data_IF_724327604357
#
_entry.id   IF_724327604357
#
_cell.length_a   1.000
_cell.length_b   1.000
_cell.length_c   1.000
_cell.angle_alpha   90.00
_cell.angle_beta   90.00
_cell.angle_gamma   90.00
#
_symmetry.space_group_name_H-M   'P 1'
#
loop_
_entity.id
_entity.type
_entity.pdbx_description
1 polymer ?
#
# COMPACT_ATOMS: atom_id res chain seq x y z
N UNK A 1 -6.71 5.52 59.78
CA UNK A 1 -8.00 5.07 60.54
C UNK A 1 -9.31 4.68 59.71
N UNK A 2 -9.40 3.49 60.38
CA UNK A 2 -10.35 3.04 59.47
C UNK A 2 -11.87 2.81 60.35
N UNK A 3 -12.64 2.94 59.38
CA UNK A 3 -14.35 2.33 59.86
C UNK A 3 -15.24 1.75 58.91
N UNK A 4 -14.83 0.62 58.07
CA UNK A 4 -16.19 -0.03 58.21
C UNK A 4 -17.13 -0.26 58.37
N UNK A 5 -17.98 -0.43 57.32
CA UNK A 5 -19.43 -1.03 57.97
C UNK A 5 -19.69 -2.40 56.83
N UNK A 6 -20.17 -3.20 57.89
CA UNK A 6 -20.55 -4.51 57.34
C UNK A 6 -21.90 -4.88 57.37
N UNK A 7 -22.41 -5.31 56.40
CA UNK A 7 -23.68 -5.82 56.57
C UNK A 7 -24.04 -7.05 55.44
N UNK A 8 -23.50 -8.32 56.33
CA UNK A 8 -23.94 -9.72 56.06
C UNK A 8 -25.78 -9.98 55.90
N UNK A 9 -26.13 -10.73 54.79
CA UNK A 9 -27.45 -11.04 54.95
C UNK A 9 -27.00 -12.18 53.77
N UNK A 10 -26.91 -13.33 54.50
CA UNK A 10 -27.06 -14.69 53.69
C UNK A 10 -28.17 -15.09 53.53
N UNK A 11 -29.13 -15.76 52.23
CA UNK A 11 -29.71 -16.53 52.00
C UNK A 11 -30.06 -17.37 51.01
N UNK A 12 -29.57 -18.34 51.20
CA UNK A 12 -29.51 -19.88 49.84
C UNK A 12 -31.07 -19.41 48.66
N UNK A 13 -31.18 -19.79 47.82
CA UNK A 13 -32.27 -20.48 47.36
C UNK A 13 -31.87 -21.12 46.09
N UNK A 14 -31.31 -22.47 45.89
CA UNK A 14 -31.26 -23.44 45.10
C UNK A 14 -32.69 -23.74 44.62
N UNK A 15 -32.28 -23.85 42.96
CA UNK A 15 -33.67 -23.72 42.30
C UNK A 15 -33.22 -23.56 40.71
N UNK A 16 -32.85 -24.62 40.19
CA UNK A 16 -32.47 -24.80 38.43
C UNK A 16 -34.22 -25.02 37.72
N UNK A 17 -34.18 -24.05 36.85
CA UNK A 17 -34.63 -24.92 35.79
C UNK A 17 -33.86 -23.79 34.35
N UNK A 18 -34.44 -25.43 33.41
CA UNK A 18 -33.81 -25.22 31.87
C UNK A 18 -33.84 -24.72 31.32
N UNK A 19 -33.50 -24.09 30.04
CA UNK A 19 -33.51 -23.52 29.04
C UNK A 19 -34.54 -23.08 28.66
N UNK A 20 -34.47 -21.75 27.52
CA UNK A 20 -35.01 -21.48 26.05
C UNK A 20 -34.46 -20.31 25.64
N UNK A 21 -33.55 -20.38 24.72
CA UNK A 21 -33.36 -19.47 23.61
C UNK A 21 -33.96 -18.04 23.68
N UNK A 22 -32.59 -17.13 22.60
CA UNK A 22 -33.28 -16.48 21.55
C UNK A 22 -33.60 -14.48 21.58
N UNK A 23 -32.82 -14.71 21.80
CA UNK A 23 -32.42 -13.10 20.85
C UNK A 23 -30.98 -12.65 19.98
N UNK A 24 -30.77 -13.42 18.47
CA UNK A 24 -29.82 -13.57 17.61
C UNK A 24 -30.57 -12.10 17.29
N UNK A 25 -29.79 -10.99 17.76
CA UNK A 25 -29.10 -10.04 17.41
C UNK A 25 -27.35 -10.48 16.57
N UNK A 26 -28.01 -11.12 15.13
CA UNK A 26 -26.68 -11.16 14.44
C UNK A 26 -26.76 -10.11 13.51
N UNK A 27 -26.12 -8.43 13.91
CA UNK A 27 -26.09 -7.89 13.04
C UNK A 27 -24.38 -7.97 12.55
N UNK A 28 -25.08 -8.85 11.30
CA UNK A 28 -23.91 -9.32 10.34
C UNK A 28 -22.79 -7.77 10.41
N UNK A 29 -21.99 -7.37 11.05
CA UNK A 29 -20.71 -5.91 10.62
C UNK A 29 -20.16 -6.55 9.60
N UNK A 30 -20.32 -6.16 8.64
CA UNK A 30 -19.49 -6.62 7.64
C UNK A 30 -17.62 -6.52 7.56
N UNK A 31 -17.62 -5.32 8.08
CA UNK A 31 -16.49 -5.40 9.19
C UNK A 31 -15.73 -6.31 9.33
N UNK A 32 -16.48 -6.91 10.57
CA UNK A 32 -16.17 -8.27 11.47
C UNK A 32 -16.00 -9.50 10.60
N UNK A 33 -17.08 -9.45 9.49
CA UNK A 33 -17.17 -10.61 8.55
C UNK A 33 -15.20 -10.62 8.22
N UNK A 34 -15.17 -9.54 7.06
CA UNK A 34 -13.72 -9.28 7.04
C UNK A 34 -12.69 -9.91 7.63
N UNK A 35 -13.05 -9.43 8.85
CA UNK A 35 -11.45 -9.67 10.15
C UNK A 35 -11.75 -11.17 10.35
N UNK A 36 -12.97 -11.70 10.57
CA UNK A 36 -12.95 -13.11 10.83
C UNK A 36 -12.43 -14.13 9.64
N UNK A 37 -12.78 -13.48 8.22
CA UNK A 37 -11.88 -14.22 7.50
C UNK A 37 -10.75 -13.96 7.58
N UNK A 38 -9.85 -13.14 7.32
CA UNK A 38 -8.54 -12.94 7.46
C UNK A 38 -7.69 -13.61 8.29
N UNK A 39 -8.67 -13.78 9.73
CA UNK A 39 -7.84 -14.16 10.70
C UNK A 39 -8.10 -16.13 10.85
N UNK A 40 -8.57 -17.00 9.42
CA UNK A 40 -9.21 -18.19 9.52
C UNK A 40 -7.84 -18.71 8.78
N UNK A 41 -7.16 -19.38 9.28
CA UNK A 41 -5.98 -20.47 8.59
C UNK A 41 -5.74 -20.76 7.00
N UNK A 42 -4.84 -20.63 6.69
CA UNK A 42 -5.08 -21.58 5.11
C UNK A 42 -4.20 -22.44 5.05
N UNK A 43 -4.56 -23.48 4.54
CA UNK A 43 -3.92 -24.63 4.37
C UNK A 43 -2.31 -24.70 3.85
N UNK A 44 -1.27 -24.96 4.56
CA UNK A 44 0.13 -24.93 3.89
C UNK A 44 0.42 -25.20 2.00
N UNK A 45 -0.39 -26.10 1.72
CA UNK A 45 -0.27 -26.45 1.03
C UNK A 45 -1.20 -26.50 -0.10
N UNK A 46 -2.04 -25.24 0.15
CA UNK A 46 -2.77 -24.88 -0.90
C UNK A 46 -1.90 -23.33 -1.10
N UNK A 47 -1.38 -22.64 -0.19
CA UNK A 47 -1.06 -21.19 -0.20
C UNK A 47 1.05 -21.84 -1.26
N UNK A 48 1.06 -22.89 -0.71
CA UNK A 48 2.74 -23.69 -1.44
C UNK A 48 2.62 -24.08 -2.79
N UNK A 49 0.89 -24.20 -3.13
CA UNK A 49 0.66 -24.28 -4.62
C UNK A 49 0.46 -23.45 -5.56
N UNK A 50 0.10 -22.04 -4.94
CA UNK A 50 -0.29 -20.89 -5.93
C UNK A 50 0.63 -19.88 -5.26
N UNK A 51 1.85 -20.14 -5.02
CA UNK A 51 3.27 -19.13 -4.50
C UNK A 51 4.32 -19.32 -5.95
N UNK A 52 4.67 -18.38 -6.31
CA UNK A 52 5.88 -18.04 -7.71
C UNK A 52 6.65 -17.29 -6.75
N UNK A 53 7.72 -17.42 -6.98
CA UNK A 53 8.77 -16.87 -6.34
C UNK A 53 10.13 -16.88 -7.79
N UNK A 54 10.44 -15.50 -8.14
CA UNK A 54 11.62 -15.08 -9.01
C UNK A 54 12.97 -15.83 -8.45
N UNK A 55 13.40 -17.29 -9.61
CA UNK A 55 14.65 -17.61 -8.96
C UNK A 55 15.06 -18.94 -8.19
N UNK A 56 13.74 -19.34 -7.48
CA UNK A 56 13.07 -20.35 -6.76
C UNK A 56 12.91 -21.54 -7.25
N UNK A 57 13.71 -22.35 -6.93
CA UNK A 57 13.75 -23.86 -7.18
C UNK A 57 12.87 -24.54 -6.20
N UNK A 58 11.21 -24.67 -6.05
CA UNK A 58 10.90 -25.89 -5.56
C UNK A 58 11.24 -27.29 -4.98
N UNK A 59 11.65 -27.52 -3.80
CA UNK A 59 12.02 -29.00 -3.77
C UNK A 59 11.67 -29.98 -2.43
N UNK A 60 11.61 -30.94 -2.59
CA UNK A 60 10.81 -31.77 -1.65
C UNK A 60 10.99 -31.94 -0.21
N UNK A 61 10.64 -32.26 1.22
CA UNK A 61 11.69 -32.54 1.98
C UNK A 61 10.92 -31.46 2.94
N UNK A 62 12.51 -31.23 3.75
CA UNK A 62 12.26 -29.88 4.93
C UNK A 62 13.74 -29.38 3.90
N UNK A 63 13.82 -28.43 4.58
CA UNK A 63 15.13 -27.72 4.47
C UNK A 63 16.59 -28.03 4.70
N UNK A 64 17.74 -27.76 4.18
CA UNK A 64 18.93 -27.72 5.03
C UNK A 64 19.09 -27.98 6.38
N UNK A 65 19.41 -28.22 7.39
CA UNK A 65 19.50 -27.74 8.70
C UNK A 65 20.43 -26.88 8.98
N UNK A 66 19.76 -25.44 9.81
CA UNK A 66 20.27 -24.43 10.20
C UNK A 66 22.19 -24.90 11.10
N UNK A 67 22.92 -23.98 10.88
CA UNK A 67 24.37 -24.14 11.67
C UNK A 67 24.58 -23.08 12.41
N UNK A 68 23.12 -21.71 12.40
CA UNK A 68 23.51 -20.51 13.13
C UNK A 68 24.83 -19.66 13.07
N UNK A 69 25.57 -19.68 11.84
CA UNK A 69 27.18 -19.22 11.87
C UNK A 69 26.70 -17.87 11.08
N UNK A 70 25.52 -17.33 10.59
CA UNK A 70 24.49 -16.15 10.30
C UNK A 70 23.98 -15.80 11.00
N UNK A 71 23.80 -14.09 10.52
CA UNK A 71 21.97 -13.59 11.41
C UNK A 71 22.05 -13.25 10.15
N UNK A 72 20.44 -12.88 10.43
CA UNK A 72 19.98 -11.72 9.59
C UNK A 72 18.41 -11.21 10.24
N UNK A 73 17.74 -10.52 9.80
CA UNK A 73 16.25 -9.61 9.83
C UNK A 73 15.17 -9.11 9.05
N UNK A 74 14.37 -10.31 8.80
CA UNK A 74 13.15 -9.45 8.30
C UNK A 74 12.86 -8.41 8.75
N UNK A 75 12.43 -8.11 7.74
CA UNK A 75 11.86 -6.02 7.81
C UNK A 75 10.52 -5.91 7.14
N UNK A 76 10.35 -6.52 6.15
CA UNK A 76 9.02 -6.33 5.78
C UNK A 76 7.79 -6.26 5.93
N UNK A 77 6.40 -6.25 6.01
CA UNK A 77 5.02 -6.44 6.32
C UNK A 77 4.42 -7.62 6.09
N UNK A 78 4.06 -7.55 7.25
CA UNK A 78 2.78 -9.01 7.58
C UNK A 78 1.42 -8.58 6.72
N UNK A 79 1.39 -8.52 5.32
CA UNK A 79 0.36 -8.41 4.84
C UNK A 79 0.20 -8.70 3.38
N UNK A 80 -0.50 -9.54 2.97
CA UNK A 80 -0.54 -9.89 1.11
C UNK A 80 -1.78 -9.59 0.21
N UNK A 81 -1.91 -9.42 -0.55
CA UNK A 81 -2.83 -9.42 -1.94
C UNK A 81 -3.12 -10.36 -1.95
N UNK A 82 -4.70 -10.67 -2.42
CA UNK A 82 -5.33 -11.70 -2.93
C UNK A 82 -4.53 -12.12 -4.66
N UNK A 83 -4.09 -11.11 -5.24
CA UNK A 83 -3.40 -11.56 -6.43
C UNK A 83 -1.95 -11.34 -6.63
N UNK A 84 -2.24 -10.50 -5.61
CA UNK A 84 0.23 -9.28 -5.88
C UNK A 84 1.05 -10.18 -5.10
N UNK A 85 0.12 -10.72 -3.80
CA UNK A 85 1.40 -11.80 -3.04
C UNK A 85 1.73 -10.52 -2.27
N UNK A 86 3.13 -10.96 -1.82
CA UNK A 86 4.15 -9.88 -0.57
C UNK A 86 5.15 -9.94 -0.60
N UNK A 87 6.23 -8.87 -0.57
CA UNK A 87 7.46 -8.87 -0.09
C UNK A 87 8.31 -9.35 0.96
N UNK A 88 9.32 -9.75 0.43
CA UNK A 88 10.20 -10.14 2.25
C UNK A 88 11.64 -9.26 1.94
N UNK A 89 11.29 -8.14 2.83
CA UNK A 89 12.96 -7.70 2.89
C UNK A 89 13.90 -8.50 3.89
N UNK A 90 15.25 -8.16 3.82
CA UNK A 90 16.03 -9.02 3.99
C UNK A 90 17.09 -7.62 4.82
N UNK A 91 17.47 -7.74 6.29
CA UNK A 91 18.68 -7.30 6.10
C UNK A 91 19.78 -8.36 7.11
N UNK A 92 21.32 -8.21 6.47
CA UNK A 92 21.96 -8.97 7.20
C UNK A 92 23.19 -8.22 7.24
N UNK A 93 23.85 -8.90 8.24
CA UNK A 93 25.83 -8.14 8.72
C UNK A 93 26.91 -8.90 7.72
N UNK A 94 26.18 -9.79 6.88
CA UNK A 94 26.76 -10.60 6.01
C UNK A 94 25.96 -11.03 4.40
N UNK A 95 27.13 -10.92 3.66
CA UNK A 95 26.70 -10.97 1.90
C UNK A 95 26.26 -12.37 1.52
N UNK A 96 24.36 -12.40 1.62
CA UNK A 96 24.20 -13.43 1.32
C UNK A 96 24.11 -14.23 0.03
N UNK A 97 24.07 -15.33 -0.05
CA UNK A 97 23.85 -16.54 -1.63
C UNK A 97 22.43 -16.64 -1.81
N UNK A 98 21.46 -16.96 -1.14
CA UNK A 98 19.94 -17.36 -1.63
C UNK A 98 19.35 -17.72 0.63
N UNK A 99 18.21 -17.72 0.10
CA UNK A 99 17.27 -18.46 1.01
C UNK A 99 16.62 -19.69 0.89
N UNK A 100 16.08 -20.31 2.16
CA UNK A 100 15.49 -21.20 1.68
C UNK A 100 14.23 -20.97 2.68
N UNK A 101 12.54 -21.11 1.44
CA UNK A 101 11.52 -19.95 2.27
C UNK A 101 10.21 -22.14 2.21
N UNK A 102 9.98 -22.07 3.46
CA UNK A 102 9.26 -23.18 4.03
C UNK A 102 7.96 -22.82 4.32
N UNK A 103 6.44 -23.00 3.94
CA UNK A 103 5.05 -22.63 4.26
C UNK A 103 4.64 -23.21 5.43
N UNK A 104 4.07 -22.72 5.72
CA UNK A 104 3.38 -23.46 7.95
C UNK A 104 1.55 -22.66 7.91
N UNK A 105 1.06 -23.37 8.39
CA UNK A 105 -0.16 -23.11 8.63
C UNK A 105 0.20 -22.40 10.04
N UNK A 106 -1.04 -21.61 10.57
CA UNK A 106 -0.93 -21.09 11.99
C UNK A 106 -1.01 -21.92 13.04
N UNK A 107 -1.42 -22.75 12.77
CA UNK A 107 -1.37 -24.31 13.50
C UNK A 107 -0.49 -25.08 13.64
N UNK A 108 0.69 -25.09 12.60
CA UNK A 108 1.93 -25.84 13.23
C UNK A 108 2.21 -26.66 11.65
N UNK A 109 1.53 -26.62 11.28
CA UNK A 109 1.15 -27.84 10.52
C UNK A 109 2.28 -27.40 8.71
N UNK A 110 3.32 -27.73 8.49
CA UNK A 110 4.45 -27.62 7.23
C UNK A 110 4.13 -28.27 6.39
N UNK A 111 4.51 -27.43 5.06
CA UNK A 111 4.10 -28.00 4.34
C UNK A 111 5.32 -28.94 3.45
N UNK A 112 5.00 -30.25 3.12
CA UNK A 112 6.41 -31.15 2.49
C UNK A 112 7.13 -30.85 1.12
N UNK A 113 7.02 -29.40 1.09
CA UNK A 113 7.68 -28.51 0.11
C UNK A 113 8.56 -27.10 0.45
N UNK A 114 9.65 -26.80 0.21
CA UNK A 114 10.38 -25.63 0.39
C UNK A 114 11.21 -25.04 -0.72
N UNK A 115 10.60 -23.46 -0.93
CA UNK A 115 12.18 -23.12 -1.79
C UNK A 115 12.93 -22.88 -1.45
N UNK A 116 13.97 -22.69 -2.78
CA UNK A 116 15.17 -22.71 -2.69
C UNK A 116 16.02 -21.45 -3.80
N UNK A 117 15.73 -20.76 -2.91
CA UNK A 117 15.50 -19.11 -3.36
C UNK A 117 17.27 -18.58 -4.06
N UNK A 118 17.68 -18.40 -5.47
CA UNK A 118 18.94 -17.83 -5.59
C UNK A 118 19.00 -16.27 -5.99
N UNK A 119 19.45 -15.69 -4.94
CA UNK A 119 19.64 -14.34 -4.58
C UNK A 119 20.02 -13.37 -6.06
N UNK A 120 21.12 -14.71 -6.66
CA UNK A 120 21.39 -13.71 -8.00
C UNK A 120 20.68 -13.87 -8.97
N UNK A 121 19.59 -14.68 -9.07
CA UNK A 121 18.70 -15.05 -10.14
C UNK A 121 17.55 -13.79 -9.80
N UNK A 122 17.62 -12.85 -8.57
CA UNK A 122 16.82 -11.81 -8.41
C UNK A 122 17.25 -10.46 -9.09
N UNK A 123 18.90 -10.69 -9.43
CA UNK A 123 18.91 -9.46 -10.14
C UNK A 123 18.22 -9.17 -11.74
N UNK A 124 17.83 -9.78 -12.12
CA UNK A 124 17.31 -9.79 -13.80
C UNK A 124 16.37 -8.67 -14.04
N UNK A 125 15.77 -8.26 -13.27
CA UNK A 125 14.61 -6.80 -13.31
C UNK A 125 15.24 -5.64 -12.38
N UNK A 126 16.17 -4.96 -13.02
CA UNK A 126 16.36 -3.44 -13.18
C UNK A 126 14.56 -2.85 -13.28
N UNK A 127 14.28 -2.24 -12.54
CA UNK A 127 12.76 -1.70 -12.30
C UNK A 127 12.52 -0.95 -13.98
N UNK A 128 11.97 -1.05 -14.88
CA UNK A 128 12.30 -0.88 -16.21
C UNK A 128 12.86 0.93 -16.50
N UNK A 129 13.87 0.54 -16.34
CA UNK A 129 14.67 1.70 -16.34
C UNK A 129 14.35 2.90 -17.66
N UNK A 130 12.93 3.32 -17.91
CA UNK A 130 12.20 4.22 -18.72
C UNK A 130 11.17 4.84 -18.45
N UNK A 131 10.97 4.96 -16.95
CA UNK A 131 10.44 6.59 -16.68
C UNK A 131 11.28 7.75 -16.69
N UNK A 132 11.70 8.28 -18.02
CA UNK A 132 12.22 9.32 -17.75
C UNK A 132 11.67 10.08 -16.85
N UNK A 133 12.31 10.99 -16.00
CA UNK A 133 12.06 12.34 -15.10
C UNK A 133 11.28 12.92 -15.92
N UNK A 134 10.45 13.71 -16.34
CA UNK A 134 9.46 14.52 -16.71
C UNK A 134 8.04 14.32 -15.64
N UNK A 135 7.71 15.64 -14.64
CA UNK A 135 6.31 16.19 -14.40
C UNK A 135 5.03 15.32 -14.08
N UNK A 136 5.16 14.02 -13.80
CA UNK A 136 3.03 13.58 -13.60
C UNK A 136 3.51 14.18 -11.95
N UNK A 137 2.52 14.67 -11.04
CA UNK A 137 2.19 14.92 -9.99
C UNK A 137 1.92 13.40 -10.04
N UNK A 138 3.12 13.34 -8.78
CA UNK A 138 3.54 11.71 -7.98
C UNK A 138 2.12 11.47 -7.02
N UNK A 139 1.37 10.76 -7.70
CA UNK A 139 0.80 10.30 -6.68
C UNK A 139 0.83 8.38 -6.93
N UNK A 140 1.00 8.15 -5.09
CA UNK A 140 1.76 6.78 -4.72
C UNK A 140 3.31 6.16 -5.45
N UNK A 141 3.81 6.43 -4.40
CA UNK A 141 5.44 5.21 -4.64
C UNK A 141 4.71 4.22 -3.35
N UNK A 142 5.45 3.46 -3.38
CA UNK A 142 5.35 2.15 -2.48
C UNK A 142 6.51 2.77 -1.30
N UNK A 143 6.19 2.44 -0.30
CA UNK A 143 7.11 2.31 1.11
C UNK A 143 8.27 1.57 0.69
N UNK A 144 9.46 2.08 0.30
CA UNK A 144 10.56 1.63 0.11
C UNK A 144 11.15 1.42 1.26
N UNK A 145 11.57 -0.06 2.01
CA UNK A 145 12.08 -0.39 3.33
C UNK A 145 13.55 -0.34 2.78
N UNK A 146 14.45 0.35 3.44
CA UNK A 146 16.35 -0.39 3.16
C UNK A 146 16.22 -1.68 3.45
N UNK A 147 16.57 -2.31 2.77
CA UNK A 147 16.74 -3.56 2.33
C UNK A 147 18.15 -3.94 1.94
N UNK A 148 19.39 -5.30 2.68
CA UNK A 148 20.07 -5.64 1.86
C UNK A 148 19.47 -6.70 0.71
N UNK A 149 18.11 -7.10 0.98
CA UNK A 149 17.81 -8.06 -0.37
C UNK A 149 16.32 -7.99 -0.31
N UNK A 150 15.60 -7.87 -1.32
CA UNK A 150 14.09 -8.00 -1.39
C UNK A 150 13.52 -9.65 -2.09
N UNK A 151 12.48 -10.12 -1.64
CA UNK A 151 12.35 -11.38 -2.45
C UNK A 151 11.13 -10.75 -2.69
N UNK A 152 10.19 -10.98 -3.83
CA UNK A 152 8.67 -10.81 -4.22
C UNK A 152 8.27 -12.15 -4.38
N UNK A 153 7.24 -12.43 -3.26
CA UNK A 153 6.28 -13.56 -3.30
C UNK A 153 5.09 -13.57 -3.77
N UNK A 154 5.05 -13.60 -5.57
CA UNK A 154 4.09 -13.67 -6.10
C UNK A 154 2.56 -14.95 -5.80
N UNK A 155 1.44 -14.47 -6.34
CA UNK A 155 0.89 -15.26 -6.28
C UNK A 155 0.05 -15.80 -7.63
N UNK A 156 0.34 -17.15 -7.75
CA UNK A 156 -0.12 -17.29 -9.33
C UNK A 156 -1.49 -17.50 -9.93
N UNK A 157 -2.32 -17.39 -8.73
CA UNK A 157 -3.37 -17.72 -8.76
C UNK A 157 -4.12 -16.91 -7.76
N UNK A 158 -5.34 -16.01 -7.60
CA UNK A 158 -5.81 -15.60 -6.08
C UNK A 158 -5.84 -16.18 -5.07
N UNK A 159 -5.08 -16.15 -4.17
CA UNK A 159 -5.51 -16.81 -2.77
C UNK A 159 -6.49 -16.11 -2.13
N UNK A 160 -7.37 -16.85 -1.17
CA UNK A 160 -8.44 -16.70 -0.81
C UNK A 160 -8.00 -15.38 0.59
N UNK A 161 -8.66 -14.64 1.41
CA UNK A 161 -8.41 -13.97 2.40
C UNK A 161 -8.12 -15.09 3.50
N UNK A 162 -7.04 -14.98 4.66
CA UNK A 162 -6.81 -15.48 5.62
C UNK A 162 -5.55 -15.54 6.30
N UNK A 163 -5.32 -16.25 7.01
CA UNK A 163 -3.77 -16.60 7.69
C UNK A 163 -2.87 -17.66 7.35
N UNK A 164 -1.80 -17.30 6.91
CA UNK A 164 -0.97 -18.48 7.03
C UNK A 164 0.95 -17.56 7.71
N UNK A 165 1.89 -18.87 7.80
CA UNK A 165 2.93 -18.57 7.96
C UNK A 165 4.34 -18.89 7.22
N UNK A 166 5.44 -17.87 6.89
CA UNK A 166 6.73 -19.17 6.45
C UNK A 166 7.45 -19.15 7.55
N UNK A 167 8.58 -20.42 7.32
CA UNK A 167 9.55 -20.08 8.35
C UNK A 167 10.80 -19.84 6.69
N UNK A 168 11.87 -18.69 7.16
CA UNK A 168 12.84 -18.31 6.23
C UNK A 168 14.19 -18.29 6.87
N UNK A 169 14.83 -19.85 6.22
CA UNK A 169 16.53 -19.24 6.50
C UNK A 169 17.48 -18.55 5.34
N UNK A 170 18.23 -17.99 5.70
CA UNK A 170 19.47 -17.15 4.76
C UNK A 170 20.86 -18.31 4.97
N UNK A 171 21.36 -18.44 3.71
CA UNK A 171 22.46 -18.80 3.54
C UNK A 171 23.77 -17.97 2.51
N UNK A 172 24.93 -18.37 3.36
CA UNK A 172 26.48 -17.89 2.44
C UNK A 172 27.05 -18.85 1.75
N UNK A 173 27.63 -17.92 0.92
CA UNK A 173 28.56 -18.70 -0.27
C UNK A 173 29.56 -19.45 0.71
N UNK A 174 29.97 -20.03 1.87
CA UNK A 174 30.46 -21.03 2.80
C UNK A 174 29.30 -22.04 3.11
N UNK A 175 28.52 -21.86 2.88
CA UNK A 175 27.10 -23.16 3.42
C UNK A 175 26.74 -22.78 4.95
N UNK A 176 27.25 -21.52 5.45
CA UNK A 176 26.39 -21.07 6.30
C UNK A 176 25.23 -20.83 6.43
N UNK A 177 24.14 -21.15 7.45
CA UNK A 177 22.72 -20.84 7.50
C UNK A 177 22.24 -20.78 8.97
N UNK A 178 21.70 -19.47 8.36
CA UNK A 178 21.20 -18.62 9.78
C UNK A 178 20.24 -19.58 10.54
N UNK A 179 19.64 -18.68 12.08
CA UNK A 179 18.73 -19.53 12.30
C UNK A 179 17.38 -19.46 11.84
N UNK A 180 16.57 -20.18 11.64
CA UNK A 180 15.07 -19.88 11.56
C UNK A 180 14.10 -18.62 11.81
N UNK A 181 13.82 -17.83 11.00
CA UNK A 181 12.88 -17.22 11.06
C UNK A 181 11.19 -17.17 10.96
N UNK A 182 10.06 -17.09 11.70
CA UNK A 182 8.56 -17.26 11.53
C UNK A 182 8.19 -15.89 11.68
N UNK A 183 6.99 -15.55 10.01
CA UNK A 183 6.53 -14.70 9.85
C UNK A 183 5.04 -15.13 9.22
N UNK A 184 4.22 -14.17 10.11
CA UNK A 184 2.83 -14.68 9.67
C UNK A 184 2.20 -13.60 8.60
N UNK A 185 1.72 -13.74 7.81
CA UNK A 185 1.10 -13.11 7.01
C UNK A 185 -0.32 -13.47 6.55
N UNK A 186 -1.33 -12.18 6.58
CA UNK A 186 -3.00 -11.62 6.21
C UNK A 186 -2.71 -11.86 4.75
N UNK A 187 -4.03 -12.61 4.34
CA UNK A 187 -3.81 -12.50 2.79
C UNK A 187 -5.11 -11.31 3.33
N UNK A 188 -5.45 -10.11 2.63
CA UNK A 188 -6.38 -9.47 2.94
C UNK A 188 -7.63 -9.07 2.13
N UNK A 189 -8.89 -9.40 2.82
CA UNK A 189 -10.34 -9.42 2.24
C UNK A 189 -9.69 -7.97 1.44
N UNK A 190 -10.19 -7.86 -0.03
CA UNK A 190 -10.81 -6.34 -1.09
C UNK A 190 -11.54 -6.00 0.08
N UNK A 191 -11.74 -4.83 0.00
CA UNK A 191 -12.64 -4.07 0.82
C UNK A 191 -12.21 -4.17 2.46
N UNK A 192 -12.67 -4.52 3.32
CA UNK A 192 -12.47 -4.56 4.53
C UNK A 192 -12.95 -3.60 6.00
N UNK A 193 -13.66 -2.36 5.11
CA UNK A 193 -13.71 -1.50 6.26
C UNK A 193 -15.27 -0.71 5.38
N UNK A 194 -16.92 -1.18 5.91
CA UNK A 194 -17.58 -0.74 4.81
C UNK A 194 -17.75 1.15 5.83
N UNK A 195 -17.25 1.18 6.31
CA UNK A 195 -17.13 2.77 7.18
C UNK A 195 -16.41 4.05 5.71
N UNK A 196 -15.39 3.00 5.15
CA UNK A 196 -14.83 4.00 3.69
C UNK A 196 -15.51 4.12 2.41
N UNK A 197 -17.03 2.93 2.48
CA UNK A 197 -17.65 2.77 1.18
C UNK A 197 -18.56 3.70 1.12
N UNK A 198 -17.95 4.78 0.40
CA UNK A 198 -18.88 5.54 -0.41
C UNK A 198 -17.97 6.61 -1.41
N UNK A 199 -19.62 7.33 -2.43
CA UNK A 199 -18.02 8.46 -2.77
C UNK A 199 -17.70 9.83 -2.44
N UNK A 200 -16.02 9.48 -2.14
CA UNK A 200 -15.41 10.77 -1.51
C UNK A 200 -15.24 11.74 -2.27
N UNK A 201 -15.21 13.49 -2.04
CA UNK A 201 -14.78 14.45 -3.35
C UNK A 201 -14.12 14.84 -2.06
N UNK A 202 -12.56 15.08 -2.81
CA UNK A 202 -11.54 15.88 -3.17
C UNK A 202 -11.77 17.31 -2.61
N UNK A 203 -11.32 17.85 -1.10
CA UNK A 203 -11.10 19.05 -0.64
C UNK A 203 -10.45 19.99 -0.74
N UNK A 204 -9.14 19.24 -0.67
CA UNK A 204 -7.62 19.57 -0.79
C UNK A 204 -6.68 18.25 -0.48
N UNK A 205 -5.27 18.82 -0.72
CA UNK A 205 -4.17 18.13 -0.51
C UNK A 205 -3.24 18.72 0.19
N UNK A 206 -2.62 18.22 1.21
CA UNK A 206 -1.20 18.82 1.49
C UNK A 206 0.01 17.93 1.14
N UNK A 207 1.06 18.18 0.33
CA UNK A 207 1.99 17.96 0.32
C UNK A 207 3.05 18.88 1.99
N UNK A 208 4.17 18.13 2.41
CA UNK A 208 5.48 18.45 3.56
C UNK A 208 6.41 17.65 2.59
N UNK A 209 6.94 18.38 2.42
CA UNK A 209 8.75 18.20 1.99
C UNK A 209 9.62 19.09 2.54
N UNK A 210 10.63 18.26 3.17
CA UNK A 210 11.47 18.85 4.19
C UNK A 210 11.03 20.10 5.10
N UNK A 211 10.23 19.90 5.54
CA UNK A 211 9.27 20.53 6.77
C UNK A 211 8.83 21.96 6.31
N UNK A 212 8.44 22.16 5.02
CA UNK A 212 7.64 23.18 4.18
C UNK A 212 6.25 22.20 3.98
N UNK A 213 5.42 22.73 4.06
CA UNK A 213 4.03 22.06 4.13
C UNK A 213 2.89 23.01 2.84
N UNK A 214 2.69 22.30 2.02
CA UNK A 214 2.02 23.08 0.67
C UNK A 214 0.58 22.87 0.84
N UNK A 215 -0.06 23.56 0.54
CA UNK A 215 -1.41 23.05 0.27
C UNK A 215 -2.45 23.35 -0.71
N UNK A 216 -3.11 22.24 -1.37
CA UNK A 216 -3.86 22.88 -2.95
C UNK A 216 -5.68 22.57 -2.67
N UNK A 217 -6.02 23.74 -2.41
CA UNK A 217 -7.52 23.96 -2.20
C UNK A 217 -8.07 23.55 -3.45
N UNK A 218 -9.14 22.39 -3.75
CA UNK A 218 -9.97 21.93 -4.67
C UNK A 218 -10.75 23.49 -5.09
N UNK A 219 -10.92 23.75 -6.09
CA UNK A 219 -11.24 25.03 -6.62
C UNK A 219 -10.81 26.40 -6.22
N UNK A 220 -9.80 26.31 -6.20
CA UNK A 220 -8.99 27.42 -6.04
C UNK A 220 -7.79 27.70 -6.67
N UNK A 221 -6.76 28.77 -7.45
CA UNK A 221 -5.91 28.86 -8.38
C UNK A 221 -5.17 28.90 -7.46
N UNK A 222 -3.76 28.23 -7.62
CA UNK A 222 -2.53 28.15 -6.84
C UNK A 222 -1.68 28.83 -7.73
N UNK A 223 -0.68 29.50 -7.47
CA UNK A 223 0.73 29.73 -7.82
C UNK A 223 2.08 30.06 -7.04
N UNK A 224 3.05 29.39 -7.92
CA UNK A 224 4.38 29.00 -7.18
C UNK A 224 4.87 30.19 -6.34
N UNK A 225 5.35 30.28 -5.31
CA UNK A 225 5.85 31.63 -4.76
C UNK A 225 7.19 31.52 -5.69
N UNK A 226 7.66 30.08 -6.34
CA UNK A 226 8.88 30.72 -7.63
C UNK A 226 8.84 31.35 -8.31
N UNK A 227 8.88 32.93 -8.26
CA UNK A 227 9.26 33.86 -9.68
C UNK A 227 10.26 33.31 -10.89
N UNK A 228 10.14 32.31 -11.99
CA UNK A 228 10.67 32.39 -12.82
C UNK A 228 10.94 33.96 -13.70
N UNK A 229 11.80 34.21 -14.84
CA UNK A 229 11.68 35.43 -15.23
C UNK A 229 12.50 34.76 -16.63
N UNK A 230 12.77 35.62 -17.59
CA UNK A 230 13.25 35.36 -19.14
C UNK A 230 13.79 36.72 -19.33
N UNK A 231 14.37 37.07 -20.23
CA UNK A 231 15.21 38.49 -20.64
C UNK A 231 14.96 38.58 -21.89
N UNK A 232 13.70 39.79 -22.62
CA UNK A 232 13.90 40.12 -24.22
C UNK A 232 14.91 40.91 -24.42
N UNK A 233 15.22 41.08 -26.03
CA UNK A 233 15.84 41.55 -26.59
C UNK A 233 16.34 42.95 -26.02
N UNK A 234 15.87 43.58 -25.72
CA UNK A 234 16.09 45.20 -24.81
C UNK A 234 16.38 44.82 -23.74
N UNK A 235 17.64 43.56 -23.17
CA UNK A 235 17.42 43.26 -22.09
C UNK A 235 16.45 43.52 -20.75
N UNK A 236 15.85 43.91 -21.04
CA UNK A 236 13.92 43.58 -19.81
C UNK A 236 13.79 41.94 -19.58
N UNK A 237 14.13 42.34 -18.40
CA UNK A 237 13.41 41.10 -17.46
C UNK A 237 11.82 41.09 -16.86
N UNK A 238 11.52 40.07 -17.77
CA UNK A 238 9.86 39.31 -17.57
C UNK A 238 9.75 38.38 -16.48
N UNK A 239 8.93 38.46 -15.33
CA UNK A 239 9.21 37.87 -14.65
C UNK A 239 7.64 37.26 -14.57
N UNK A 240 7.67 35.64 -14.35
CA UNK A 240 6.71 34.94 -14.41
C UNK A 240 6.29 33.89 -13.58
N UNK A 241 4.74 33.68 -12.91
CA UNK A 241 4.70 32.55 -11.80
C UNK A 241 4.10 31.59 -12.65
N UNK A 242 4.17 30.59 -12.43
CA UNK A 242 3.12 29.21 -12.92
C UNK A 242 1.76 28.75 -12.20
N UNK A 243 0.68 29.12 -12.52
CA UNK A 243 -0.22 28.69 -11.69
C UNK A 243 -1.31 27.45 -12.25
N UNK A 244 -1.74 26.87 -11.11
CA UNK A 244 -2.32 25.48 -11.34
C UNK A 244 -3.54 25.89 -10.58
N UNK A 245 -4.80 24.90 -11.07
CA UNK A 245 -6.23 24.49 -10.52
C UNK A 245 -6.42 22.98 -10.31
N UNK A 246 -7.12 22.56 -8.99
CA UNK A 246 -7.66 21.00 -9.33
C UNK A 246 -8.89 21.18 -9.26
N UNK A 247 -10.01 21.19 -10.02
CA UNK A 247 -11.33 21.51 -10.44
C UNK A 247 -11.84 20.94 -9.64
N UNK A 248 -11.54 19.31 -9.58
CA UNK A 248 -12.25 18.12 -9.15
C UNK A 248 -11.28 17.21 -9.03
N UNK A 249 -11.48 16.52 -7.72
CA UNK A 249 -11.52 14.85 -7.27
C UNK A 249 -12.09 13.73 -6.61
N UNK A 250 -12.44 12.99 -7.34
CA UNK A 250 -13.64 11.61 -6.45
C UNK A 250 -12.51 10.20 -6.38
N UNK A 251 -12.80 9.63 -5.22
CA UNK A 251 -12.34 8.73 -4.68
C UNK A 251 -13.44 8.08 -4.61
N UNK A 252 -13.82 6.88 -5.34
CA UNK A 252 -15.23 5.87 -5.33
C UNK A 252 -14.30 4.53 -4.66
N UNK A 253 -14.66 4.09 -3.29
CA UNK A 253 -14.53 3.22 -2.79
C UNK A 253 -15.96 2.23 -2.66
N UNK A 254 -16.20 0.72 -3.28
CA UNK A 254 -17.60 0.13 -3.24
C UNK A 254 -17.07 -1.28 -2.51
N UNK A 255 -18.06 -1.97 -2.03
CA UNK A 255 -18.42 -2.94 -0.72
C UNK A 255 -17.76 -4.07 -1.63
N UNK A 256 -17.60 -4.09 -3.22
CA UNK A 256 -16.86 -5.60 -3.84
C UNK A 256 -15.02 -5.41 -3.60
N UNK A 257 -14.94 -3.94 -2.76
CA UNK A 257 -13.41 -4.06 -3.13
C UNK A 257 -12.67 -3.31 -4.43
N UNK A 258 -13.85 -3.11 -4.89
CA UNK A 258 -13.22 -1.94 -6.26
C UNK A 258 -12.98 -0.44 -5.94
N UNK A 259 -11.94 0.14 -6.50
CA UNK A 259 -12.51 1.64 -6.33
C UNK A 259 -12.44 2.18 -7.76
N UNK A 260 -12.35 3.42 -8.03
CA UNK A 260 -12.08 4.05 -9.37
C UNK A 260 -11.41 6.02 -8.11
N UNK A 261 -10.74 6.16 -8.58
CA UNK A 261 -10.30 7.89 -8.12
C UNK A 261 -10.12 8.38 -9.73
N UNK A 262 -10.96 9.59 -9.32
CA UNK A 262 -10.09 10.51 -10.83
C UNK A 262 -9.97 12.09 -10.59
N UNK A 263 -9.11 12.39 -11.20
CA UNK A 263 -9.11 13.87 -10.75
C UNK A 263 -9.44 14.81 -12.12
N UNK A 264 -9.28 16.06 -12.39
CA UNK A 264 -9.46 17.02 -13.03
C UNK A 264 -8.98 18.64 -12.69
N UNK A 265 -8.06 19.68 -13.74
CA UNK A 265 -7.95 20.96 -12.82
C UNK A 265 -7.06 21.07 -14.65
N UNK A 266 -6.44 22.36 -14.30
CA UNK A 266 -5.54 22.95 -15.45
C UNK A 266 -4.59 23.63 -14.87
N UNK A 267 -3.27 23.90 -15.16
CA UNK A 267 -2.11 24.38 -15.12
C UNK A 267 -2.13 25.78 -16.46
N UNK A 268 -1.74 26.70 -16.25
CA UNK A 268 -1.58 28.08 -16.76
C UNK A 268 0.14 27.45 -17.26
N UNK A 269 0.59 27.39 -18.33
CA UNK A 269 1.79 27.24 -18.72
C UNK A 269 1.94 28.82 -19.35
N UNK A 270 3.61 28.79 -19.58
CA UNK A 270 3.99 29.67 -20.07
C UNK A 270 4.13 29.74 -21.82
N UNK A 271 3.92 30.07 -22.33
CA UNK A 271 3.72 30.25 -24.13
C UNK A 271 5.12 31.12 -24.22
N UNK A 272 6.23 30.21 -23.90
CA UNK A 272 7.45 31.15 -23.74
C UNK A 272 7.97 31.65 -25.98
N UNK A 273 7.08 30.91 -26.30
CA UNK A 273 7.89 31.82 -27.91
C UNK A 273 6.83 33.23 -27.90
N UNK A 274 5.62 32.76 -27.96
CA UNK A 274 4.62 34.36 -27.81
C UNK A 274 4.82 35.02 -26.36
N UNK A 275 5.72 35.04 -25.85
CA UNK A 275 6.24 35.67 -24.52
C UNK A 275 7.15 36.36 -24.38
N UNK A 276 8.68 35.92 -25.29
CA UNK A 276 9.61 36.42 -25.36
C UNK A 276 9.44 36.97 -27.06
N UNK A 277 8.40 36.80 -28.07
CA UNK A 277 8.32 37.63 -28.63
C UNK A 277 7.39 39.37 -28.43
N UNK A 278 6.27 39.09 -27.45
CA UNK A 278 5.85 40.19 -27.29
C UNK A 278 6.39 41.22 -26.13
N UNK A 279 7.79 40.27 -25.29
CA UNK A 279 8.20 40.34 -23.93
C UNK A 279 7.29 40.59 -22.90
N UNK A 280 6.30 39.85 -22.74
CA UNK A 280 5.30 39.82 -21.69
C UNK A 280 4.88 38.07 -21.43
N UNK A 281 4.80 38.19 -20.05
CA UNK A 281 4.21 36.75 -19.79
C UNK A 281 2.61 36.82 -20.38
N UNK A 282 3.02 35.20 -21.38
CA UNK A 282 1.66 35.08 -21.94
C UNK A 282 1.28 33.46 -21.71
N UNK A 283 0.28 33.17 -21.09
CA UNK A 283 0.15 31.72 -20.73
C UNK A 283 -1.07 31.10 -21.89
N UNK A 284 -1.04 30.02 -21.42
CA UNK A 284 -2.08 28.54 -22.23
C UNK A 284 -2.29 28.15 -20.98
N UNK A 285 -3.69 27.86 -20.68
CA UNK A 285 -4.51 26.74 -20.27
C UNK A 285 -3.99 25.40 -21.20
N UNK A 286 -3.71 24.50 -20.08
CA UNK A 286 -2.95 23.02 -20.56
C UNK A 286 -3.99 22.37 -19.45
N UNK A 287 -5.54 21.39 -20.02
CA UNK A 287 -6.11 21.18 -18.78
C UNK A 287 -5.00 19.25 -18.31
N UNK A 288 -5.72 19.28 -17.53
CA UNK A 288 -5.10 18.09 -16.76
C UNK A 288 -5.93 17.13 -16.42
N UNK A 289 -5.97 15.95 -16.10
CA UNK A 289 -7.34 14.88 -16.26
C UNK A 289 -6.28 13.75 -15.71
N UNK A 290 -6.51 12.77 -14.59
CA UNK A 290 -6.19 11.92 -13.92
C UNK A 290 -7.09 10.72 -13.58
N UNK A 291 -7.34 9.34 -13.71
CA UNK A 291 -8.06 8.11 -13.70
C UNK A 291 -7.81 6.97 -13.44
N UNK A 292 -7.72 6.62 -12.41
CA UNK A 292 -7.17 5.38 -12.09
C UNK A 292 -8.47 4.35 -11.60
N UNK A 293 -8.09 2.97 -12.03
CA UNK A 293 -9.46 1.93 -11.38
C UNK A 293 -8.19 0.63 -10.95
N UNK A 294 -9.29 0.19 -9.82
CA UNK A 294 -8.68 -1.42 -9.50
C UNK A 294 -8.86 -1.67 -8.36
N UNK A 295 -8.22 -2.47 -7.23
CA UNK A 295 -8.90 -2.62 -6.34
C UNK A 295 -8.26 -2.19 -4.50
N UNK A 296 -8.81 -2.20 -3.88
CA UNK A 296 -8.70 -1.74 -2.17
C UNK A 296 -8.85 -2.73 -1.33
N UNK A 297 -7.95 -2.58 -0.14
CA UNK A 297 -8.07 -3.44 0.47
C UNK A 297 -8.19 -2.79 2.11
N UNK A 298 -8.41 -3.29 3.15
CA UNK A 298 -7.93 -2.20 4.88
C UNK A 298 -7.82 -3.26 5.55
N UNK A 299 -5.99 -3.03 6.00
CA UNK A 299 -5.72 -3.43 7.08
C UNK A 299 -5.92 -2.65 8.40
N UNK A 300 -6.75 -4.15 9.17
CA UNK A 300 -7.42 -3.24 10.53
C UNK A 300 -6.09 -3.10 11.47
N UNK A 301 -5.38 -4.01 11.66
CA UNK A 301 -3.99 -3.63 12.89
C UNK A 301 -3.37 -2.30 12.26
N UNK A 302 -2.82 -2.03 11.32
CA UNK A 302 -1.88 -0.71 11.22
C UNK A 302 -3.25 0.21 10.49
N UNK A 303 -4.04 0.21 10.68
CA UNK A 303 -4.86 1.31 10.10
C UNK A 303 -4.41 2.01 8.57
N UNK A 304 -4.29 1.00 7.73
CA UNK A 304 -3.66 1.44 6.61
C UNK A 304 -4.95 0.58 5.68
N UNK A 305 -4.86 1.74 4.25
CA UNK A 305 -5.32 0.93 2.89
C UNK A 305 -4.53 0.78 2.31
N UNK A 306 -4.77 -0.23 1.66
CA UNK A 306 -3.89 -1.06 0.54
C UNK A 306 -5.06 -0.63 -0.96
N UNK A 307 -3.97 0.00 -2.14
CA UNK A 307 -4.55 0.49 -3.62
C UNK A 307 -3.58 -0.16 -4.27
N UNK A 308 -4.47 -0.55 -4.98
CA UNK A 308 -4.24 -1.80 -6.00
C UNK A 308 -4.14 -1.38 -7.66
N UNK A 309 -3.57 -1.00 -8.73
CA UNK A 309 -3.75 -0.18 -9.44
C UNK A 309 -3.26 -1.18 -11.27
N UNK A 310 -5.12 -1.12 -11.62
CA UNK A 310 -4.42 -2.04 -12.71
C UNK A 310 -4.84 -0.95 -14.00
N UNK A 311 -5.80 -0.02 -13.91
CA UNK A 311 -5.54 0.58 -15.03
C UNK A 311 -5.81 2.08 -14.73
N UNK A 312 -4.92 2.97 -15.80
CA UNK A 312 -5.04 4.18 -15.76
C UNK A 312 -4.96 5.03 -16.28
N UNK A 313 -5.63 6.24 -17.01
CA UNK A 313 -5.24 7.24 -18.03
C UNK A 313 -5.10 8.48 -17.36
N UNK A 314 -3.60 9.27 -17.59
CA UNK A 314 -3.04 10.63 -17.64
C UNK A 314 -3.02 11.69 -18.54
N UNK A 315 -4.09 12.57 -18.76
CA UNK A 315 -4.08 13.42 -19.66
C UNK A 315 -3.41 14.77 -19.63
N UNK A 316 -2.24 15.66 -20.14
CA UNK A 316 -2.10 16.49 -19.78
C UNK A 316 -1.72 17.72 -21.09
N UNK A 317 -2.97 18.40 -21.62
CA UNK A 317 -3.45 19.07 -23.21
C UNK A 317 -4.17 17.98 -23.83
N UNK A 318 -3.16 18.09 -25.05
CA UNK A 318 -3.18 17.47 -26.27
C UNK A 318 -2.36 15.66 -25.71
N UNK A 319 -1.96 16.00 -25.26
CA UNK A 319 -1.20 14.56 -24.40
C UNK A 319 -1.58 13.34 -23.56
N UNK A 320 -2.15 11.81 -24.04
CA UNK A 320 -3.00 10.90 -23.12
C UNK A 320 -1.67 10.06 -22.74
N UNK A 321 -1.12 9.45 -22.14
CA UNK A 321 -1.03 8.32 -21.47
C UNK A 321 -1.96 7.33 -20.80
N UNK A 322 -1.81 6.22 -21.02
CA UNK A 322 -2.73 5.13 -20.59
C UNK A 322 -1.94 3.68 -20.36
N UNK A 323 -2.31 2.79 -19.75
CA UNK A 323 -1.81 1.65 -19.44
C UNK A 323 -2.78 0.75 -18.81
N UNK A 324 -2.30 -0.31 -18.88
CA UNK A 324 -3.12 -1.60 -17.72
C UNK A 324 -2.25 -2.92 -17.28
N UNK A 325 -1.94 -2.74 -16.63
CA UNK A 325 -1.24 -4.21 -15.63
C UNK A 325 -2.38 -5.02 -15.68
N UNK A 326 -1.55 -6.45 -15.47
CA UNK A 326 -2.03 -7.75 -15.30
C UNK A 326 -1.58 -8.32 -13.92
N UNK A 327 -2.54 -9.13 -13.33
CA UNK A 327 -2.58 -9.68 -11.64
C UNK A 327 -0.86 -9.98 -11.79
N UNK A 328 -0.59 -9.26 -10.36
CA UNK A 328 0.96 -10.13 -10.16
C UNK A 328 2.21 -8.70 -10.86
N UNK A 329 1.58 -8.11 -11.64
CA UNK A 329 2.32 -6.96 -12.40
C UNK A 329 1.69 -6.05 -11.91
N UNK A 330 0.70 -5.33 -11.07
CA UNK A 330 -0.02 -4.20 -10.30
C UNK A 330 1.02 -3.22 -9.51
N UNK A 331 0.32 -2.10 -10.14
CA UNK A 331 1.00 -0.95 -8.95
C UNK A 331 0.42 -0.79 -7.46
N UNK A 332 0.76 -1.61 -6.29
CA UNK A 332 0.43 -1.25 -5.15
C UNK A 332 1.07 -0.28 -4.45
N UNK A 333 0.22 0.54 -3.61
CA UNK A 333 0.25 1.33 -2.49
C UNK A 333 -0.31 1.39 -1.67
N UNK A 334 0.38 1.96 -0.45
CA UNK A 334 -0.34 2.14 0.70
C UNK A 334 -0.38 3.16 1.42
N UNK A 335 -1.35 3.24 2.45
CA UNK A 335 -1.61 5.00 3.15
C UNK A 335 -2.46 4.81 4.31
N UNK A 336 -2.18 5.20 5.19
CA UNK A 336 -2.91 5.68 6.47
C UNK A 336 -4.60 6.07 6.20
N UNK A 337 -5.43 5.80 7.12
CA UNK A 337 -6.51 6.27 6.71
C UNK A 337 -6.97 6.86 8.07
N UNK A 338 -7.93 8.21 7.98
CA UNK A 338 -7.97 8.21 9.01
C UNK A 338 -9.58 8.95 8.96
N UNK A 339 -10.60 8.45 9.36
CA UNK A 339 -11.93 8.29 8.92
C UNK A 339 -12.60 9.28 10.51
N UNK A 340 -13.46 9.91 10.22
CA UNK A 340 -14.20 10.64 10.99
C UNK A 340 -15.47 11.17 10.66
N UNK A 341 -16.54 10.21 10.23
CA UNK A 341 -17.93 10.22 9.87
C UNK A 341 -17.71 10.66 8.79
N UNK A 342 -17.69 11.72 7.97
CA UNK A 342 -18.07 12.38 6.17
C UNK A 342 -16.69 12.90 6.25
N UNK A 343 -15.63 13.02 7.00
CA UNK A 343 -14.56 13.30 6.43
C UNK A 343 -13.23 12.09 6.78
N UNK A 344 -12.58 12.10 5.32
CA UNK A 344 -11.67 10.90 5.06
C UNK A 344 -10.12 11.43 4.82
N UNK A 345 -8.87 11.07 5.34
CA UNK A 345 -7.87 11.17 5.15
C UNK A 345 -6.80 10.10 5.09
N UNK A 346 -6.41 10.49 3.41
CA UNK A 346 -5.40 9.80 3.27
C UNK A 346 -4.15 10.12 3.59
N UNK A 347 -3.12 9.66 4.28
CA UNK A 347 -1.93 10.08 4.74
C UNK A 347 -0.69 8.87 4.29
N UNK A 348 0.17 9.24 3.04
CA UNK A 348 1.18 8.75 2.59
C UNK A 348 2.18 9.37 3.01
N UNK A 349 3.25 8.34 3.75
CA UNK A 349 4.59 9.24 4.12
C UNK A 349 6.10 8.42 3.89
N UNK A 350 6.58 9.28 3.52
CA UNK A 350 7.91 8.99 2.39
C UNK A 350 9.14 9.35 3.28
N UNK A 351 10.49 8.83 3.31
CA UNK A 351 11.38 9.57 3.69
C UNK A 351 11.89 11.12 4.31
N UNK A 352 11.36 11.93 3.19
CA UNK A 352 11.71 13.16 3.22
C UNK A 352 10.61 13.89 2.85
N UNK A 353 9.16 13.24 2.73
CA UNK A 353 8.08 13.70 2.27
C UNK A 353 6.26 12.86 2.67
N UNK A 354 5.46 13.86 3.04
CA UNK A 354 4.41 13.17 3.55
C UNK A 354 3.44 13.86 2.75
N UNK A 355 2.74 13.21 2.60
CA UNK A 355 1.44 13.95 1.18
C UNK A 355 -0.33 13.40 2.05
N UNK A 356 -0.88 14.12 2.49
CA UNK A 356 -2.47 14.19 2.95
C UNK A 356 -3.31 14.92 1.74
N UNK A 357 -4.37 13.41 1.30
CA UNK A 357 -5.56 13.94 0.37
C UNK A 357 -6.82 13.90 1.69
N UNK A 358 -7.68 14.96 1.78
CA UNK A 358 -8.46 15.31 2.20
C UNK A 358 -9.84 15.41 1.43
N UNK A 359 -10.25 14.40 1.67
CA UNK A 359 -12.14 13.97 1.38
C UNK A 359 -13.22 14.40 2.44
N UNK A 360 -14.02 14.62 1.75
CA UNK A 360 -15.84 14.49 2.26
C UNK A 360 -16.90 13.61 1.39
N UNK A 361 -18.03 13.35 2.14
CA UNK A 361 -18.70 12.64 1.52
C UNK A 361 -20.10 13.03 1.88
#
# INVERSE_FOLDING_TARGET
MKIKFIYAYALLFSGLFLFSCSSDDSSNNPDQESEEIENTPIESSEVVSKILIEGATKEAGTPPTPNEAISFEVVSGTSALQTEGFDIAINSDTELTGAYLQIKNVDGEVANEYFDIDFSALSGKSVPQHIKKRSVKKTVQAIEVEADVEIDVDFETSLEPGTFCYVICVYDANGNISAPQEVCITVESWGGKNDLVAVWNLEKEEETYMEETYSYIVGEEICDDYNSNFSCEDDTIVEYQYCGLVDSGTLNLKVDGTYVYETSGYENELDYEASVNECKAIYVKVEDYYWTKGYWAYNAEKEEIYIVRYEYIDRYGDEEYSGTYEEGDAYVGSAKVILSGNSLIILEEDIDSSYKSYFNK
#
